data_IF_103644057706
#
_entry.id   IF_103644057706
#
_cell.length_a   1.000
_cell.length_b   1.000
_cell.length_c   1.000
_cell.angle_alpha   90.00
_cell.angle_beta   90.00
_cell.angle_gamma   90.00
#
_symmetry.space_group_name_H-M   'P 1'
#
loop_
_entity.id
_entity.type
_entity.pdbx_description
1 polymer ?
#
# COMPACT_ATOMS: atom_id res chain seq x y z
N UNK A 1 10.33 14.28 -17.56
CA UNK A 1 9.32 12.97 -16.88
C UNK A 1 9.93 12.12 -16.71
N UNK A 2 10.28 11.41 -15.41
CA UNK A 2 9.20 10.81 -14.54
C UNK A 2 9.51 9.22 -14.62
N UNK A 3 10.62 8.65 -15.30
CA UNK A 3 11.12 7.10 -15.11
C UNK A 3 10.92 6.55 -13.61
N UNK A 4 11.21 7.14 -12.92
CA UNK A 4 11.12 6.68 -11.08
C UNK A 4 9.66 6.83 -10.69
N UNK A 5 9.04 8.06 -11.11
CA UNK A 5 7.75 8.12 -10.04
C UNK A 5 6.69 6.99 -11.23
N UNK A 6 6.62 6.87 -12.37
CA UNK A 6 6.07 5.74 -13.24
C UNK A 6 6.04 4.38 -12.88
N UNK A 7 7.73 3.88 -12.22
CA UNK A 7 7.68 2.96 -11.87
C UNK A 7 7.47 2.58 -10.53
N UNK A 8 7.67 3.67 -9.60
CA UNK A 8 6.91 4.00 -8.09
C UNK A 8 5.16 3.31 -8.32
N UNK A 9 4.81 4.55 -9.14
CA UNK A 9 3.23 4.07 -9.41
C UNK A 9 2.96 2.99 -9.63
N UNK A 10 3.65 1.83 -11.00
CA UNK A 10 3.18 0.52 -10.76
C UNK A 10 3.47 -0.22 -9.84
N UNK A 11 4.52 0.08 -9.07
CA UNK A 11 4.42 -0.72 -8.00
C UNK A 11 3.79 -0.99 -7.22
N UNK A 12 3.25 0.73 -6.42
CA UNK A 12 2.14 0.96 -5.55
C UNK A 12 1.06 0.17 -6.17
N UNK A 13 0.21 0.24 -7.51
CA UNK A 13 -0.68 -0.66 -7.98
C UNK A 13 -0.47 -1.91 -8.20
N UNK A 14 0.69 -2.31 -8.15
CA UNK A 14 0.73 -4.17 -8.45
C UNK A 14 0.56 -4.21 -6.94
N UNK A 15 1.70 -3.88 -5.96
CA UNK A 15 1.50 -4.67 -4.70
C UNK A 15 0.27 -4.12 -3.93
N UNK A 16 -1.00 -3.47 -4.20
CA UNK A 16 -1.49 -2.88 -3.61
C UNK A 16 -3.23 -3.91 -3.99
N UNK A 17 -3.06 -4.01 -5.70
CA UNK A 17 -4.23 -4.69 -5.68
C UNK A 17 -4.04 -6.55 -5.90
N UNK A 18 -2.50 -6.41 -5.47
CA UNK A 18 -2.66 -7.82 -4.89
C UNK A 18 -2.12 -8.34 -3.46
N UNK A 19 -2.25 -7.19 -2.49
CA UNK A 19 -2.61 -7.29 -1.02
C UNK A 19 -4.11 -7.23 -0.95
N UNK A 20 -4.83 -6.64 -1.99
CA UNK A 20 -6.42 -6.13 -1.58
C UNK A 20 -6.92 -8.14 -2.00
N UNK A 21 -6.25 -8.99 -2.86
CA UNK A 21 -6.71 -9.74 -3.50
C UNK A 21 -6.44 -11.19 -2.72
N UNK A 22 -5.23 -10.54 -1.62
CA UNK A 22 -5.14 -11.79 -0.58
C UNK A 22 -5.16 -11.57 0.66
N UNK A 23 -5.84 -10.52 0.89
CA UNK A 23 -6.48 -9.95 2.45
C UNK A 23 -7.77 -10.42 2.39
N UNK A 24 -8.54 -10.66 3.04
CA UNK A 24 -9.96 -10.04 3.90
C UNK A 24 -10.11 -9.77 4.91
N UNK A 25 -11.76 -9.32 4.61
CA UNK A 25 -12.25 -8.37 5.95
C UNK A 25 -12.32 -9.26 7.23
N UNK A 26 -12.57 -10.40 6.78
CA UNK A 26 -12.89 -11.80 7.92
C UNK A 26 -11.27 -12.18 8.29
N UNK A 27 -10.60 -12.12 7.98
CA UNK A 27 -8.97 -12.31 8.52
C UNK A 27 -8.59 -11.19 9.31
N UNK A 28 -8.83 -9.86 8.80
CA UNK A 28 -8.56 -8.45 9.36
C UNK A 28 -9.47 -8.66 10.83
N UNK A 29 -10.62 -8.70 10.57
CA UNK A 29 -11.52 -8.51 11.93
C UNK A 29 -10.77 -9.89 12.88
N UNK A 30 -11.33 -10.81 12.41
CA UNK A 30 -10.39 -12.43 13.12
C UNK A 30 -9.24 -11.39 14.34
N UNK A 31 -8.83 -11.25 13.39
CA UNK A 31 -7.10 -10.54 14.25
C UNK A 31 -7.24 -9.58 15.32
N UNK A 32 -8.40 -9.27 15.41
CA UNK A 32 -8.94 -8.01 15.66
C UNK A 32 -7.49 -6.91 15.99
N UNK A 33 -6.44 -6.60 14.88
CA UNK A 33 -6.16 -6.01 14.22
C UNK A 33 -6.22 -4.61 14.24
N UNK A 34 -5.83 -3.70 15.23
CA UNK A 34 -6.17 -2.27 15.25
C UNK A 34 -4.75 -1.87 14.30
N UNK A 35 -4.10 -1.98 13.82
CA UNK A 35 -3.27 -1.24 12.73
C UNK A 35 -1.99 -2.55 12.63
N UNK A 36 -1.45 -2.71 11.37
CA UNK A 36 -0.58 -3.71 11.03
C UNK A 36 0.14 -3.04 9.74
N UNK A 37 1.63 -2.75 10.15
CA UNK A 37 2.25 -2.45 9.01
C UNK A 37 3.53 -3.07 8.85
N UNK A 38 3.80 -3.51 7.51
CA UNK A 38 4.71 -4.32 6.78
C UNK A 38 5.87 -3.67 5.80
N UNK A 39 6.85 -3.90 5.62
CA UNK A 39 7.94 -3.16 4.89
C UNK A 39 8.63 -3.88 3.82
N UNK A 40 8.79 -3.87 2.73
CA UNK A 40 9.52 -4.88 1.62
C UNK A 40 10.61 -4.18 1.10
N UNK A 41 11.56 -3.82 0.38
CA UNK A 41 12.32 -3.47 -0.47
C UNK A 41 12.52 -4.53 -1.81
N UNK A 42 12.59 -3.62 -3.39
CA UNK A 42 11.94 -4.35 -4.31
C UNK A 42 13.22 -3.80 -5.00
N UNK A 43 13.91 -4.03 -5.65
CA UNK A 43 14.90 -3.56 -7.04
C UNK A 43 14.29 -3.14 -8.82
N UNK A 44 13.74 -2.23 -9.21
CA UNK A 44 13.21 -2.55 -10.09
C UNK A 44 14.36 -1.33 -11.20
N UNK A 45 14.95 -2.10 -11.93
CA UNK A 45 15.88 -0.98 -13.23
C UNK A 45 17.15 -0.93 -12.82
N UNK A 46 17.53 -1.08 -11.32
CA UNK A 46 18.86 -0.57 -10.49
C UNK A 46 18.55 0.38 -9.73
N UNK A 47 16.72 0.87 -9.54
CA UNK A 47 17.10 2.13 -8.40
C UNK A 47 15.97 0.30 -7.16
N UNK A 48 16.49 0.55 -6.08
CA UNK A 48 15.74 0.15 -5.15
C UNK A 48 14.36 1.20 -4.29
N UNK A 49 13.32 0.27 -4.01
CA UNK A 49 12.26 1.19 -3.58
C UNK A 49 12.23 0.11 -2.69
N UNK A 50 11.22 0.82 -1.34
CA UNK A 50 10.85 0.67 -0.26
C UNK A 50 8.99 0.39 -0.35
N UNK A 51 8.74 -0.73 -0.33
CA UNK A 51 7.30 -0.54 0.03
C UNK A 51 6.62 -0.69 1.09
N UNK A 52 5.84 0.36 1.74
CA UNK A 52 5.12 -0.10 3.13
C UNK A 52 4.04 -0.07 2.84
N UNK A 53 3.64 -1.29 3.51
CA UNK A 53 1.65 -1.58 3.94
C UNK A 53 1.30 -1.42 4.95
N UNK A 54 0.50 -0.64 4.97
CA UNK A 54 -0.26 -0.20 6.27
C UNK A 54 -2.12 -0.26 6.41
N UNK A 55 -2.38 -0.98 7.23
CA UNK A 55 -3.89 -1.52 7.44
C UNK A 55 -4.36 -0.50 8.43
N UNK A 56 -5.32 -0.44 8.82
CA UNK A 56 -5.65 -0.18 9.97
C UNK A 56 -7.04 0.44 9.55
N UNK A 57 -8.14 -0.22 11.19
CA UNK A 57 -9.58 -0.17 11.07
C UNK A 57 -10.01 1.55 11.45
N UNK A 58 -10.82 1.89 10.76
CA UNK A 58 -11.29 3.29 10.50
C UNK A 58 -12.28 3.07 11.98
N UNK A 59 -12.35 4.20 12.50
CA UNK A 59 -13.18 4.21 13.64
C UNK A 59 -14.40 5.40 13.36
N UNK A 60 -15.73 4.32 13.10
CA UNK A 60 -17.18 4.82 13.42
C UNK A 60 -18.12 3.76 11.78
N UNK A 61 -16.60 3.75 11.27
CA UNK A 61 -17.00 2.83 9.68
C UNK A 61 -16.89 1.28 10.24
N UNK A 62 -17.93 0.35 9.49
CA UNK A 62 -17.26 -0.78 9.49
C UNK A 62 -16.11 -1.19 8.45
N UNK A 63 -14.84 -0.02 8.06
CA UNK A 63 -13.89 -0.28 7.33
C UNK A 63 -12.61 -0.76 8.01
N UNK A 64 -11.97 -0.87 7.28
CA UNK A 64 -10.46 -1.25 6.86
C UNK A 64 -9.74 -0.27 5.98
N UNK A 65 -8.80 0.44 6.02
CA UNK A 65 -8.25 1.62 5.18
C UNK A 65 -6.86 0.63 5.15
N UNK A 66 -6.78 0.28 3.69
CA UNK A 66 -4.92 -0.39 3.36
C UNK A 66 -4.34 0.62 2.84
N UNK A 67 -2.96 1.20 2.94
CA UNK A 67 -2.37 1.56 2.54
C UNK A 67 -1.11 1.11 1.75
N UNK A 68 -0.76 1.32 0.26
CA UNK A 68 0.77 0.75 0.22
C UNK A 68 1.76 2.20 -0.35
N UNK A 69 2.24 2.81 0.44
CA UNK A 69 3.66 3.71 -0.07
C UNK A 69 4.68 2.72 -0.34
N UNK A 70 4.87 3.48 -1.86
CA UNK A 70 6.03 2.93 -2.26
C UNK A 70 7.39 4.67 -2.32
N UNK A 71 8.46 4.18 -1.90
CA UNK A 71 9.26 5.40 -1.86
C UNK A 71 11.06 4.67 -2.00
N UNK A 72 11.60 5.35 -2.96
CA UNK A 72 13.25 5.13 -2.52
C UNK A 72 13.81 4.41 -1.54
N UNK A 73 14.71 3.33 -1.37
CA UNK A 73 14.89 2.81 -0.38
C UNK A 73 16.40 3.72 0.37
N UNK A 74 17.39 4.22 -0.97
CA UNK A 74 18.34 5.03 -0.73
C UNK A 74 18.06 6.60 -1.10
N UNK A 75 18.03 6.98 0.33
CA UNK A 75 18.09 8.84 -0.35
C UNK A 75 19.19 9.14 -1.12
N UNK A 76 18.87 9.38 -2.32
CA UNK A 76 19.89 10.28 -3.28
C UNK A 76 18.76 10.93 -3.47
N UNK A 77 19.58 12.26 -2.84
CA UNK A 77 18.39 13.47 -2.89
C UNK A 77 18.06 13.75 -3.82
N UNK A 78 16.81 13.34 -4.82
CA UNK A 78 16.48 14.09 -6.07
C UNK A 78 15.04 13.40 -6.01
N UNK A 79 14.70 11.77 -5.47
CA UNK A 79 13.28 11.46 -4.57
C UNK A 79 12.99 11.86 -3.96
N UNK A 80 12.46 13.32 -3.67
CA UNK A 80 11.53 13.87 -2.62
C UNK A 80 9.66 13.39 -2.57
N UNK A 81 9.63 12.30 -3.44
CA UNK A 81 7.99 11.93 -4.05
C UNK A 81 8.13 10.29 -3.72
N UNK A 82 7.43 10.25 -2.41
CA UNK A 82 7.14 8.71 -2.39
C UNK A 82 5.48 8.94 -3.22
N UNK A 83 5.30 7.90 -3.60
CA UNK A 83 4.25 7.37 -4.49
C UNK A 83 3.17 6.61 -3.17
N UNK A 84 1.77 7.39 -2.89
CA UNK A 84 1.09 6.41 -2.07
C UNK A 84 -0.12 6.07 -2.63
N UNK A 85 -0.90 4.64 -2.60
CA UNK A 85 -2.03 4.08 -3.07
C UNK A 85 -2.75 3.56 -1.82
N UNK A 86 -4.15 4.36 -1.83
CA UNK A 86 -4.83 3.80 -0.71
C UNK A 86 -6.63 3.22 -1.41
N UNK A 87 -7.04 2.71 -0.23
CA UNK A 87 -8.38 2.80 -0.56
C UNK A 87 -9.07 1.64 0.46
N UNK A 88 -10.20 1.48 0.98
CA UNK A 88 -11.13 1.25 1.73
C UNK A 88 -11.87 -0.46 1.11
N UNK A 89 -11.35 -1.51 2.40
CA UNK A 89 -12.11 -2.51 1.99
C UNK A 89 -13.75 -2.83 3.21
N UNK A 90 -14.44 -2.92 3.04
CA UNK A 90 -15.82 -3.40 3.83
C UNK A 90 -16.17 -4.80 4.04
N UNK A 91 -16.83 -5.04 4.76
CA UNK A 91 -16.98 -6.12 5.21
C UNK A 91 -17.92 -7.58 4.23
N UNK A 92 -18.15 -6.45 3.10
CA UNK A 92 -18.84 -7.05 2.13
C UNK A 92 -17.95 -7.74 1.11
N UNK A 93 -16.48 -7.26 1.13
CA UNK A 93 -15.22 -8.05 0.67
C UNK A 93 -15.41 -6.77 -0.54
N UNK A 94 -16.06 -5.83 -0.40
CA UNK A 94 -15.87 -4.66 -1.86
C UNK A 94 -14.50 -3.84 -1.31
N UNK A 95 -13.65 -3.56 -2.27
CA UNK A 95 -12.63 -2.62 -1.82
C UNK A 95 -12.92 -1.34 -3.02
N UNK A 96 -12.56 -0.15 -2.24
CA UNK A 96 -12.79 0.95 -2.82
C UNK A 96 -11.21 1.64 -3.16
N UNK A 97 -11.13 2.23 -4.20
CA UNK A 97 -9.80 2.78 -4.62
C UNK A 97 -9.81 4.32 -4.33
N UNK A 98 -9.39 5.20 -3.26
CA UNK A 98 -9.25 6.53 -2.88
C UNK A 98 -8.11 6.71 -4.05
N UNK A 99 -8.84 7.65 -5.25
CA UNK A 99 -7.76 8.11 -6.12
C UNK A 99 -6.62 8.83 -6.02
#
# INVERSE_FOLDING_TARGET
MGLDKVAARRLADEHYSRWCASTSYAELAHRDEHSSSDDSEVTDRGVAYRISRTVWRESGDRAYTMTVKVSEARRRGLFRSSVIRSGRMYPDGSVTDEV
#
